data_IF_229675354337
#
_entry.id   IF_229675354337
#
_cell.length_a   1.000
_cell.length_b   1.000
_cell.length_c   1.000
_cell.angle_alpha   90.00
_cell.angle_beta   90.00
_cell.angle_gamma   90.00
#
_symmetry.space_group_name_H-M   'P 1'
#
loop_
_entity.id
_entity.type
_entity.pdbx_description
1 polymer ?
#
# COMPACT_ATOMS: atom_id res chain seq x y z
N UNK A 1 9.94 -13.22 8.29
CA UNK A 1 9.79 -12.33 7.47
C UNK A 1 10.81 -11.31 5.95
N UNK A 2 11.04 -11.46 5.44
CA UNK A 2 11.98 -11.13 4.61
C UNK A 2 11.81 -8.94 5.17
N UNK A 3 12.87 -8.18 5.40
CA UNK A 3 12.52 -7.16 5.74
C UNK A 3 12.62 -6.31 4.22
N UNK A 4 13.42 -6.86 3.42
CA UNK A 4 13.53 -6.44 2.17
C UNK A 4 11.90 -6.18 1.43
N UNK A 5 10.86 -7.39 1.76
CA UNK A 5 9.59 -7.25 1.13
C UNK A 5 8.91 -5.29 1.88
N UNK A 6 9.12 -5.44 2.71
CA UNK A 6 8.26 -4.87 3.88
C UNK A 6 9.03 -3.09 3.63
N UNK A 7 10.48 -3.10 3.46
CA UNK A 7 10.81 -2.03 2.69
C UNK A 7 10.27 -1.35 1.27
N UNK A 8 10.29 -2.55 0.41
CA UNK A 8 9.96 -2.24 -1.01
C UNK A 8 8.44 -1.82 -0.97
N UNK A 9 7.91 -2.21 0.08
CA UNK A 9 6.83 -1.54 0.33
C UNK A 9 6.44 -0.41 0.58
N UNK A 10 7.35 -0.17 1.79
CA UNK A 10 7.13 1.45 2.40
C UNK A 10 7.95 2.28 1.67
N UNK A 11 8.96 1.98 0.14
CA UNK A 11 8.87 3.10 -0.93
C UNK A 11 7.93 3.09 -1.93
N UNK A 12 7.24 2.04 -2.16
CA UNK A 12 5.69 2.40 -2.95
C UNK A 12 4.87 3.15 -2.87
N UNK A 13 4.54 3.17 -1.33
CA UNK A 13 3.40 4.18 -0.21
C UNK A 13 4.25 5.14 -0.34
N UNK A 14 5.70 5.60 -0.18
CA UNK A 14 6.04 7.02 -0.15
C UNK A 14 6.02 7.60 -1.14
N UNK A 15 6.42 6.79 -2.76
CA UNK A 15 5.71 7.08 -4.11
C UNK A 15 5.26 7.36 -4.12
N UNK A 16 3.38 6.82 -3.57
CA UNK A 16 1.98 7.25 -3.51
C UNK A 16 1.43 8.74 -3.06
N UNK A 17 2.33 9.15 -2.08
CA UNK A 17 1.92 9.94 -1.07
C UNK A 17 2.87 11.20 -1.51
N UNK A 18 3.89 10.95 -2.24
CA UNK A 18 4.36 12.66 -3.18
C UNK A 18 4.92 13.10 -2.18
N UNK A 19 5.55 14.19 -2.60
CA UNK A 19 6.22 15.25 -1.71
C UNK A 19 5.71 15.68 -0.72
N UNK A 20 4.31 16.09 -0.97
CA UNK A 20 3.46 16.70 -0.34
C UNK A 20 2.59 15.59 0.80
N UNK A 21 3.41 14.64 1.14
CA UNK A 21 2.89 13.80 2.36
C UNK A 21 2.75 14.50 3.74
N UNK A 22 2.00 14.81 4.13
CA UNK A 22 1.90 15.38 5.60
C UNK A 22 2.34 14.52 6.80
N UNK A 23 2.61 15.19 7.83
CA UNK A 23 3.69 14.60 8.81
C UNK A 23 3.40 13.29 9.29
N UNK A 24 1.59 12.95 9.47
CA UNK A 24 1.47 11.48 10.03
C UNK A 24 1.47 10.34 8.55
N UNK A 25 1.36 10.79 7.10
CA UNK A 25 1.90 9.52 6.52
C UNK A 25 3.01 8.81 6.28
N UNK A 26 4.18 9.30 6.74
CA UNK A 26 5.28 8.57 7.59
C UNK A 26 5.06 7.50 8.55
N UNK A 27 4.80 7.77 9.27
CA UNK A 27 4.52 6.56 10.31
C UNK A 27 3.53 5.42 10.03
N UNK A 28 2.81 5.19 9.34
CA UNK A 28 2.24 4.18 8.66
C UNK A 28 2.75 3.71 7.54
N UNK A 29 3.57 4.07 6.88
CA UNK A 29 4.71 3.70 5.91
C UNK A 29 6.07 2.80 6.37
N UNK A 30 6.17 2.60 7.42
CA UNK A 30 7.18 1.99 7.84
C UNK A 30 7.41 0.37 8.44
N UNK A 31 8.75 0.52 7.39
CA UNK A 31 9.15 -1.06 7.11
C UNK A 31 8.54 -2.38 8.70
N UNK A 32 9.33 -1.46 9.66
CA UNK A 32 8.73 -2.24 11.00
C UNK A 32 7.36 -2.43 11.20
N UNK A 33 6.48 -1.36 10.56
CA UNK A 33 5.17 -1.19 11.16
C UNK A 33 4.56 -2.14 10.20
N UNK A 34 5.03 -2.22 8.83
CA UNK A 34 4.55 -3.14 8.20
C UNK A 34 4.76 -4.61 8.68
N UNK A 35 6.28 -5.35 8.87
CA UNK A 35 6.21 -6.09 9.89
C UNK A 35 5.61 -6.94 10.67
N UNK A 36 5.28 -5.79 11.47
CA UNK A 36 4.41 -6.09 12.64
C UNK A 36 2.69 -6.60 12.10
N UNK A 37 2.76 -6.93 10.88
CA UNK A 37 1.09 -7.00 10.31
C UNK A 37 0.69 -6.00 10.11
N UNK A 38 0.76 -4.89 9.84
CA UNK A 38 0.26 -3.73 9.37
C UNK A 38 -0.24 -3.15 7.76
N UNK A 39 0.84 -4.14 6.87
CA UNK A 39 1.01 -3.39 5.64
C UNK A 39 -0.61 -3.14 4.93
N UNK A 40 -1.98 -3.83 4.96
CA UNK A 40 -3.09 -3.28 4.93
C UNK A 40 -3.22 -2.12 4.88
N UNK A 41 -2.98 -1.45 6.37
CA UNK A 41 -2.97 -0.46 7.40
C UNK A 41 -1.93 0.60 5.91
N UNK A 42 -0.75 0.37 5.36
CA UNK A 42 -0.19 0.58 4.69
C UNK A 42 -0.41 1.32 3.83
N UNK A 43 -1.10 0.34 3.14
CA UNK A 43 -1.97 0.58 1.65
C UNK A 43 -3.21 1.61 1.57
N UNK A 44 -3.91 1.53 2.38
CA UNK A 44 -5.51 1.69 2.48
C UNK A 44 -4.82 3.45 2.84
N UNK A 45 -3.83 3.66 3.35
CA UNK A 45 -3.41 4.82 3.66
C UNK A 45 -2.91 5.49 2.50
N UNK A 46 -1.96 4.64 1.44
CA UNK A 46 -1.46 4.96 0.08
C UNK A 46 -2.37 5.77 -0.94
N UNK A 47 -3.93 5.16 -0.85
CA UNK A 47 -4.85 4.99 -1.82
C UNK A 47 -5.82 6.09 -1.33
N UNK A 48 -5.89 6.40 0.03
CA UNK A 48 -7.26 7.01 0.56
C UNK A 48 -7.26 8.15 -0.27
N UNK A 49 -5.91 9.11 -0.73
CA UNK A 49 -5.89 10.29 -1.36
C UNK A 49 -6.95 10.39 -3.04
N UNK A 50 -6.59 9.33 -3.19
CA UNK A 50 -7.13 9.05 -4.58
C UNK A 50 -8.61 8.77 -4.80
N UNK A 51 -8.92 7.94 -3.87
CA UNK A 51 -10.59 7.81 -3.58
C UNK A 51 -11.21 8.65 -3.16
N UNK A 52 -11.26 9.48 -2.65
CA UNK A 52 -12.08 10.62 -2.34
C UNK A 52 -12.51 11.81 -3.23
N UNK A 53 -11.94 11.70 -4.68
CA UNK A 53 -11.81 12.38 -5.88
C UNK A 53 -12.01 11.30 -6.67
N UNK A 54 -11.85 9.90 -6.59
CA UNK A 54 -12.29 9.62 -7.87
C UNK A 54 -13.18 9.30 -8.76
N UNK A 55 -13.52 9.03 -9.99
CA UNK A 55 -14.79 8.68 -10.42
C UNK A 55 -15.01 6.96 -10.17
N UNK A 56 -16.67 6.80 -10.16
CA UNK A 56 -16.62 5.37 -10.47
C UNK A 56 -15.92 4.19 -10.75
N UNK A 57 -15.10 4.23 -11.96
CA UNK A 57 -14.52 3.33 -12.34
C UNK A 57 -13.30 2.93 -11.68
N UNK A 58 -12.46 4.00 -11.70
CA UNK A 58 -11.36 4.56 -10.28
C UNK A 58 -11.05 3.82 -8.86
N UNK A 59 -12.54 4.12 -8.63
CA UNK A 59 -13.12 3.93 -7.18
C UNK A 59 -13.22 2.08 -7.25
N UNK A 60 -13.72 1.48 -8.18
CA UNK A 60 -13.66 -0.15 -8.26
C UNK A 60 -12.45 -0.81 -8.65
N UNK A 61 -11.43 0.26 -9.34
CA UNK A 61 -10.32 -0.61 -9.82
C UNK A 61 -9.66 -0.45 -7.97
N UNK A 62 -9.91 0.77 -7.44
CA UNK A 62 -9.32 1.11 -5.80
C UNK A 62 -9.45 -0.28 -4.53
N UNK A 63 -11.32 -0.25 -4.95
CA UNK A 63 -11.97 -1.26 -4.43
C UNK A 63 -11.14 -2.77 -4.42
N UNK A 64 -11.08 -3.24 -5.55
CA UNK A 64 -10.61 -4.23 -6.13
C UNK A 64 -8.47 -4.67 -6.11
N UNK A 65 -8.16 -3.53 -5.92
CA UNK A 65 -6.82 -3.79 -5.18
C UNK A 65 -6.68 -4.26 -4.17
N UNK A 66 -7.59 -3.39 -2.87
CA UNK A 66 -7.73 -3.92 -1.60
C UNK A 66 -8.27 -4.54 -1.42
N UNK A 67 -9.05 -5.11 -2.40
CA UNK A 67 -9.76 -6.84 -1.98
C UNK A 67 -8.31 -7.69 -1.44
N UNK A 68 -7.57 -7.71 -2.47
CA UNK A 68 -6.54 -8.75 -2.80
C UNK A 68 -5.62 -8.72 -1.98
N UNK A 69 -5.67 -7.66 -1.16
CA UNK A 69 -4.71 -7.18 -0.49
C UNK A 69 -4.97 -7.55 0.96
N UNK A 70 -6.46 -8.16 1.29
CA UNK A 70 -7.19 -7.90 2.79
C UNK A 70 -6.30 -8.99 3.56
N UNK A 71 -5.31 -9.96 3.35
CA UNK A 71 -4.65 -10.75 3.94
C UNK A 71 -3.52 -9.80 4.96
N UNK A 72 -2.88 -8.45 4.26
CA UNK A 72 -2.27 -8.17 5.07
C UNK A 72 -2.73 -7.14 6.24
N UNK A 73 -3.67 -7.55 6.91
CA UNK A 73 -4.17 -7.25 7.77
C UNK A 73 -4.06 -8.25 8.87
N UNK A 74 -3.10 -8.50 9.43
CA UNK A 74 -3.01 -9.43 11.02
C UNK A 74 -2.28 -10.42 10.80
N UNK A 75 -1.37 -10.57 9.79
CA UNK A 75 -0.47 -11.68 9.62
C UNK A 75 0.69 -11.76 10.46
N UNK A 76 1.17 -12.81 10.23
CA UNK A 76 2.90 -12.88 9.85
C UNK A 76 3.31 -13.97 8.97
N UNK A 77 2.37 -14.50 8.41
CA UNK A 77 2.50 -16.09 7.83
C UNK A 77 4.06 -15.92 7.10
N UNK A 78 4.16 -17.39 6.22
CA UNK A 78 5.52 -17.18 5.77
C UNK A 78 5.60 -17.02 4.56
N UNK A 79 4.31 -16.39 4.08
CA UNK A 79 4.17 -16.44 2.74
C UNK A 79 4.03 -15.01 2.44
N UNK A 80 3.70 -13.58 3.27
CA UNK A 80 3.23 -12.49 3.07
C UNK A 80 4.60 -12.09 2.70
N UNK A 81 6.26 -12.42 2.60
CA UNK A 81 6.91 -11.83 1.96
C UNK A 81 5.97 -11.32 0.40
N UNK A 82 6.10 -12.61 -0.28
CA UNK A 82 5.86 -12.29 -2.12
C UNK A 82 4.35 -11.40 -2.23
N UNK A 83 3.50 -11.76 -1.22
CA UNK A 83 2.48 -11.09 -1.15
C UNK A 83 2.79 -9.61 -1.13
N UNK A 84 3.51 -8.81 0.31
CA UNK A 84 4.02 -7.64 0.02
C UNK A 84 4.28 -7.34 -1.16
N UNK A 85 5.65 -8.20 -1.52
CA UNK A 85 6.48 -7.22 -3.17
C UNK A 85 4.98 -7.57 -3.75
N UNK A 86 4.17 -8.50 -4.29
CA UNK A 86 3.50 -8.04 -5.24
C UNK A 86 2.39 -7.02 -5.12
N UNK A 87 2.38 -6.66 -3.52
CA UNK A 87 1.17 -5.37 -3.48
C UNK A 87 2.11 -4.16 -3.81
N UNK A 88 3.79 -3.89 -3.19
CA UNK A 88 4.25 -3.04 -3.72
C UNK A 88 3.78 -2.32 -5.07
N UNK A 89 4.71 -3.78 -6.34
CA UNK A 89 4.63 -3.43 -7.79
C UNK A 89 3.25 -2.98 -8.36
N UNK A 90 1.95 -3.97 -7.51
CA UNK A 90 0.73 -3.41 -8.06
C UNK A 90 0.05 -1.96 -7.61
N UNK A 91 0.38 -1.67 -6.35
CA UNK A 91 0.13 -0.38 -5.60
C UNK A 91 0.97 0.89 -6.73
N UNK A 92 1.95 0.97 -7.48
CA UNK A 92 3.09 1.90 -8.01
C UNK A 92 2.52 1.51 -9.65
N UNK A 93 2.04 0.26 -10.11
CA UNK A 93 1.06 0.55 -11.76
C UNK A 93 -0.26 1.12 -10.83
N UNK A 94 -0.96 0.74 -9.93
CA UNK A 94 -2.71 1.79 -9.54
C UNK A 94 -2.00 3.36 -9.53
N UNK A 95 -1.51 3.52 -8.78
CA UNK A 95 -1.03 5.05 -8.80
C UNK A 95 -0.59 5.85 -9.95
N UNK A 96 0.10 5.24 -10.86
CA UNK A 96 0.39 5.54 -12.41
C UNK A 96 -1.02 5.63 -13.22
N UNK A 97 -1.63 4.82 -13.05
CA UNK A 97 -3.48 4.83 -13.83
C UNK A 97 -3.90 5.74 -13.20
N UNK A 98 -4.14 6.27 -11.77
CA UNK A 98 -4.81 7.18 -11.11
C UNK A 98 -3.90 8.42 -11.00
N UNK A 99 -2.88 8.72 -11.56
CA UNK A 99 -2.43 9.86 -11.98
C UNK A 99 -2.27 10.53 -13.14
N UNK A 100 -3.05 10.05 -14.15
CA UNK A 100 -3.20 10.25 -15.37
C UNK A 100 -4.67 10.98 -15.79
#
# INVERSE_FOLDING_TARGET
>A
MSHDASLELEMAVRRAFGRDAGRGTLLVANADYIDMGFGFAALTGAIAPFYVYASPEEQADISEFLQRYTELNGGRSKDHADLIRQAAKDLDKLIQKLKK
#
